data_IF_340665329995
#
_entry.id   IF_340665329995
#
_cell.length_a   1.000
_cell.length_b   1.000
_cell.length_c   1.000
_cell.angle_alpha   90.00
_cell.angle_beta   90.00
_cell.angle_gamma   90.00
#
_symmetry.space_group_name_H-M   'P 1'
#
loop_
_entity.id
_entity.type
_entity.pdbx_description
1 polymer ?
#
# COMPACT_ATOMS: atom_id res chain seq x y z
N UNK A 1 16.50 -6.17 16.53
CA UNK A 1 16.47 -6.64 15.08
C UNK A 1 15.36 -6.05 14.71
N UNK A 2 15.49 -5.25 13.28
CA UNK A 2 14.71 -4.85 12.45
C UNK A 2 14.87 -5.38 11.35
N UNK A 3 13.92 -6.17 10.71
CA UNK A 3 14.05 -7.46 9.78
C UNK A 3 13.85 -6.22 8.62
N UNK A 4 14.25 -6.50 7.40
CA UNK A 4 14.08 -5.65 6.19
C UNK A 4 12.71 -6.46 4.97
N UNK A 5 12.36 -7.37 5.50
CA UNK A 5 10.93 -7.79 5.00
C UNK A 5 9.84 -6.76 4.63
N UNK A 6 9.99 -6.65 3.08
CA UNK A 6 9.08 -6.04 2.51
C UNK A 6 7.62 -6.93 3.19
N UNK A 7 6.89 -6.33 3.51
CA UNK A 7 5.66 -6.80 3.79
C UNK A 7 4.33 -6.67 2.71
N UNK A 8 4.74 -6.15 1.88
CA UNK A 8 3.64 -5.31 0.77
C UNK A 8 4.26 -4.63 -0.47
N UNK A 9 4.59 -5.23 -1.69
CA UNK A 9 4.80 -4.07 -2.98
C UNK A 9 3.84 -3.60 -3.44
N UNK A 10 4.10 -2.73 -3.68
CA UNK A 10 2.97 -1.69 -4.47
C UNK A 10 3.86 -1.24 -5.67
N UNK A 11 4.27 -1.99 -7.34
CA UNK A 11 4.36 -1.67 -7.72
C UNK A 11 3.38 -0.37 -8.95
N UNK A 12 4.04 0.66 -9.59
CA UNK A 12 3.19 0.85 -10.86
C UNK A 12 2.63 2.54 -9.83
N UNK A 13 3.09 2.64 -9.02
CA UNK A 13 2.40 4.25 -8.41
C UNK A 13 3.11 5.24 -9.23
N UNK A 14 2.19 5.92 -9.88
CA UNK A 14 2.51 7.11 -10.81
C UNK A 14 1.95 8.26 -10.13
N UNK A 15 3.27 9.51 -9.87
CA UNK A 15 3.14 10.35 -9.03
C UNK A 15 2.66 11.51 -10.38
N UNK A 16 1.86 12.46 -10.06
CA UNK A 16 1.83 14.00 -10.95
C UNK A 16 2.44 14.86 -9.91
N UNK A 17 2.84 16.29 -10.85
CA UNK A 17 2.69 17.35 -10.25
C UNK A 17 1.29 17.64 -9.43
N UNK A 18 1.82 18.61 -8.06
CA UNK A 18 0.96 19.36 -7.58
C UNK A 18 -0.10 18.26 -6.82
N UNK A 19 0.03 17.00 -6.88
CA UNK A 19 -0.97 16.16 -6.51
C UNK A 19 -0.48 15.38 -4.70
N UNK A 20 -1.31 15.58 -3.95
CA UNK A 20 -1.23 15.01 -2.69
C UNK A 20 -1.63 13.25 -2.89
N UNK A 21 -0.78 12.28 -2.07
CA UNK A 21 -1.20 11.03 -2.40
C UNK A 21 -1.21 10.43 -0.73
N UNK A 22 -2.41 9.84 -0.31
CA UNK A 22 -2.37 8.52 1.27
C UNK A 22 -2.42 7.60 -0.11
N UNK A 23 -1.23 6.39 0.70
CA UNK A 23 -1.11 5.44 0.76
C UNK A 23 -1.57 4.71 1.78
N UNK A 24 -2.74 3.54 1.98
CA UNK A 24 -2.18 2.92 3.53
C UNK A 24 -2.92 1.57 3.04
N UNK A 25 -2.60 0.41 3.96
CA UNK A 25 -2.12 -0.75 4.04
C UNK A 25 -3.72 -1.04 4.67
N UNK A 26 -4.35 -2.18 3.98
CA UNK A 26 -5.19 -3.03 5.03
C UNK A 26 -5.27 -4.39 4.91
N UNK A 27 -6.00 -5.05 6.07
CA UNK A 27 -5.99 -6.79 5.76
C UNK A 27 -4.76 -7.38 7.04
N UNK A 28 -4.93 -8.69 6.70
CA UNK A 28 -3.47 -9.27 7.77
C UNK A 28 -2.37 -9.81 6.37
N UNK A 29 -1.29 -9.86 6.93
CA UNK A 29 -0.34 -10.15 6.64
C UNK A 29 -0.28 -11.89 6.14
N UNK A 30 -0.95 -12.73 6.55
CA UNK A 30 -1.26 -14.35 6.44
C UNK A 30 -2.89 -14.51 6.28
N UNK A 31 -3.37 -13.14 6.18
CA UNK A 31 -4.91 -13.52 5.46
C UNK A 31 -4.86 -13.70 4.00
N UNK A 32 -6.12 -14.47 3.53
CA UNK A 32 -6.43 -14.79 2.18
C UNK A 32 -7.67 -14.39 1.59
N UNK A 33 -7.76 -14.62 0.36
CA UNK A 33 -9.28 -13.59 -0.07
C UNK A 33 -9.55 -12.27 0.32
N UNK A 34 -10.76 -11.97 1.07
CA UNK A 34 -10.73 -10.76 0.99
C UNK A 34 -10.08 -10.38 2.55
N UNK A 35 -9.91 -10.88 3.08
CA UNK A 35 -8.88 -10.94 4.17
C UNK A 35 -6.90 -10.33 4.17
N UNK A 36 -6.83 -10.38 2.67
CA UNK A 36 -5.27 -10.45 2.28
C UNK A 36 -5.15 -9.20 2.31
N UNK A 37 -3.75 -9.11 2.78
CA UNK A 37 -3.30 -7.60 2.84
C UNK A 37 -3.16 -6.86 1.68
N UNK A 38 -3.40 -5.50 1.34
CA UNK A 38 -4.17 -5.25 0.47
C UNK A 38 -3.22 -3.20 0.31
N UNK A 39 -3.23 -2.86 -1.00
CA UNK A 39 -2.85 -1.61 -0.23
C UNK A 39 -3.60 -0.92 -1.31
N UNK A 40 -4.53 0.57 -1.14
CA UNK A 40 -5.42 1.28 -1.71
C UNK A 40 -4.31 2.87 -1.42
N UNK A 41 -4.55 3.85 -2.86
CA UNK A 41 -4.58 4.77 -2.81
C UNK A 41 -5.34 5.92 -3.18
N UNK A 42 -5.27 6.99 -2.54
CA UNK A 42 -5.95 8.39 -2.39
C UNK A 42 -5.50 9.29 -2.78
N UNK A 43 -5.92 9.79 -3.83
CA UNK A 43 -5.45 11.13 -4.37
C UNK A 43 -6.67 12.40 -4.65
N UNK A 44 -5.10 13.25 -3.60
CA UNK A 44 -5.76 14.79 -3.01
C UNK A 44 -5.71 15.90 -4.08
N UNK A 45 -6.57 16.58 -4.25
CA UNK A 45 -6.32 18.01 -5.70
C UNK A 45 -6.21 19.26 -4.11
#
# INVERSE_FOLDING_TARGET
>A
NGTTTIALSVPNVTLQAGKIYTLFARGLLSGSGSQALNASIITHN
#
